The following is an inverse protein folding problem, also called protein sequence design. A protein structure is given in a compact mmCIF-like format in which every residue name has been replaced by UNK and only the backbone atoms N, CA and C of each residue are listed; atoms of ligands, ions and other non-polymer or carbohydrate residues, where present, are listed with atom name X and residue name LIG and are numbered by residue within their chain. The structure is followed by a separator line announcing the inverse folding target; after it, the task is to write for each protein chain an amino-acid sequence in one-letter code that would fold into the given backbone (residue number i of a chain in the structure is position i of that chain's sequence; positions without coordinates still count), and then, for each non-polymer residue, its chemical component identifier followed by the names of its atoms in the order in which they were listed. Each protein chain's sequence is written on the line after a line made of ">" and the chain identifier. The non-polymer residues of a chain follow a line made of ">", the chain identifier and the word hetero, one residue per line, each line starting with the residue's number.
data_IF_511314840532
#
_entry.id   IF_511314840532
#
_cell.length_a   1.000
_cell.length_b   1.000
_cell.length_c   1.000
_cell.angle_alpha   90.00
_cell.angle_beta   90.00
_cell.angle_gamma   90.00
#
_symmetry.space_group_name_H-M   'P 1'
#
loop_
_entity.id
_entity.type
_entity.pdbx_description
1 polymer ?
#
# COMPACT_ATOMS: atom_id res chain seq x y z
N UNK A 1 9.30 6.65 -12.15
CA UNK A 1 9.82 7.49 -13.55
C UNK A 1 10.62 8.75 -13.37
N UNK A 2 10.11 9.08 -12.75
CA UNK A 2 10.45 10.79 -11.91
C UNK A 2 11.96 10.62 -11.81
N UNK A 3 12.00 9.32 -10.90
CA UNK A 3 13.78 9.29 -10.13
C UNK A 3 14.99 8.92 -11.29
N UNK A 4 14.38 8.68 -12.64
CA UNK A 4 15.41 8.18 -14.12
C UNK A 4 15.31 8.81 -14.66
N UNK A 5 16.68 9.15 -14.51
CA UNK A 5 17.25 10.85 -15.96
C UNK A 5 17.35 10.45 -17.39
N UNK A 6 17.20 9.13 -18.26
CA UNK A 6 17.01 9.19 -18.74
C UNK A 6 16.14 7.56 -19.46
N UNK A 7 14.94 7.34 -18.92
CA UNK A 7 14.10 6.19 -19.04
C UNK A 7 14.49 5.73 -20.65
N UNK A 8 14.25 3.75 -21.00
CA UNK A 8 14.13 3.80 -22.00
C UNK A 8 12.52 3.84 -22.42
N UNK A 9 12.16 3.57 -23.21
CA UNK A 9 10.61 3.68 -24.10
C UNK A 9 9.35 2.34 -23.29
N UNK A 10 10.74 1.00 -23.24
CA UNK A 10 9.96 0.03 -22.73
C UNK A 10 10.30 0.33 -20.94
N UNK A 11 11.09 0.95 -20.59
CA UNK A 11 10.41 1.15 -18.89
C UNK A 11 9.67 2.45 -18.99
N UNK A 12 9.38 3.37 -19.81
CA UNK A 12 8.10 4.36 -19.59
C UNK A 12 7.03 3.79 -19.73
N UNK A 13 6.91 2.74 -20.75
CA UNK A 13 5.68 2.00 -21.07
C UNK A 13 4.79 1.44 -20.34
N UNK A 14 6.37 0.63 -19.36
CA UNK A 14 5.99 -0.15 -18.27
C UNK A 14 5.50 0.78 -16.84
N UNK A 15 6.34 1.49 -16.36
CA UNK A 15 6.59 2.00 -15.29
C UNK A 15 5.28 3.40 -15.55
N UNK A 16 4.88 3.52 -16.56
CA UNK A 16 3.48 4.59 -16.49
C UNK A 16 2.39 4.07 -16.14
N UNK A 17 2.49 2.87 -15.64
CA UNK A 17 0.80 2.59 -16.19
C UNK A 17 0.76 2.11 -14.47
N UNK A 18 1.83 2.26 -13.50
CA UNK A 18 1.53 2.51 -11.90
C UNK A 18 1.23 3.85 -11.20
N UNK A 19 -0.07 4.47 -11.13
CA UNK A 19 -0.09 5.39 -10.54
C UNK A 19 -0.66 5.50 -9.08
N UNK A 20 -0.58 6.48 -8.96
CA UNK A 20 -0.39 6.36 -7.58
C UNK A 20 -1.96 7.46 -7.15
N UNK A 21 -2.64 7.63 -5.82
CA UNK A 21 -3.66 8.32 -5.38
C UNK A 21 -3.22 8.78 -4.33
N UNK A 22 -3.69 10.37 -3.70
CA UNK A 22 -3.58 10.96 -2.42
C UNK A 22 -4.36 10.28 -1.85
N UNK A 23 -4.09 10.24 -0.38
CA UNK A 23 -4.52 9.89 0.63
C UNK A 23 -4.73 10.54 1.61
N UNK A 24 -5.53 11.24 2.22
CA UNK A 24 -5.14 12.05 3.90
C UNK A 24 -5.63 11.08 4.56
N UNK A 25 -4.58 11.06 6.13
CA UNK A 25 -4.83 10.26 7.05
C UNK A 25 -4.64 11.34 7.84
N UNK A 26 -5.69 11.32 9.54
CA UNK A 26 -5.67 12.18 10.06
C UNK A 26 -5.81 10.65 11.41
N UNK A 27 -4.64 11.09 12.38
CA UNK A 27 -5.03 11.20 13.75
C UNK A 27 -5.21 11.92 14.74
N UNK A 28 -6.58 11.20 15.43
CA UNK A 28 -7.44 11.77 16.33
C UNK A 28 -8.27 10.71 17.08
N UNK A 29 -8.94 11.44 18.25
CA UNK A 29 -9.67 10.68 19.26
C UNK A 29 -11.26 11.14 19.18
N UNK A 30 -11.32 11.83 17.68
CA UNK A 30 -13.11 11.43 17.64
C UNK A 30 -13.57 10.78 17.46
N UNK A 31 -14.77 10.15 18.19
CA UNK A 31 -15.81 9.13 18.11
C UNK A 31 -16.45 9.14 17.34
N UNK A 32 -17.07 9.93 16.63
CA UNK A 32 -18.06 10.36 15.93
C UNK A 32 -17.54 10.11 13.98
N UNK A 33 -16.50 9.25 14.01
CA UNK A 33 -16.15 8.89 12.82
C UNK A 33 -16.42 7.26 12.63
N UNK A 34 -16.17 6.46 13.92
CA UNK A 34 -16.64 5.36 14.01
C UNK A 34 -17.95 4.87 13.95
N UNK A 35 -18.52 3.82 13.83
CA UNK A 35 -19.81 3.22 13.71
C UNK A 35 -20.46 3.50 14.75
N UNK A 36 -21.73 4.13 15.21
CA UNK A 36 -22.36 4.35 16.15
C UNK A 36 -22.37 3.61 17.33
N UNK A 37 -22.60 2.31 17.06
CA UNK A 37 -22.75 0.81 17.71
C UNK A 37 -21.22 0.87 18.60
N UNK A 38 -20.59 0.87 19.50
CA UNK A 38 -19.19 0.40 20.17
C UNK A 38 -19.03 -1.23 19.69
N UNK A 39 -20.02 -2.06 19.79
CA UNK A 39 -20.23 -3.54 19.99
C UNK A 39 -19.93 -3.74 18.49
N UNK A 40 -19.47 -3.09 17.26
CA UNK A 40 -19.75 -3.47 16.08
C UNK A 40 -18.12 -2.89 15.53
N UNK A 41 -17.47 -2.23 16.61
CA UNK A 41 -16.06 -1.69 16.34
C UNK A 41 -14.95 -2.85 16.32
N UNK A 42 -14.06 -2.81 15.23
CA UNK A 42 -13.18 -3.45 14.87
C UNK A 42 -11.81 -2.53 14.61
N UNK A 43 -10.55 -3.38 14.50
CA UNK A 43 -9.20 -2.65 14.44
C UNK A 43 -9.48 -1.63 13.02
N UNK A 44 -10.21 -2.33 11.75
CA UNK A 44 -10.19 -1.63 10.51
C UNK A 44 -12.34 -1.20 10.26
N UNK A 45 -13.06 -0.39 10.27
CA UNK A 45 -13.63 -0.11 10.41
C UNK A 45 -14.32 0.98 8.82
N UNK A 46 -14.99 0.15 8.06
CA UNK A 46 -15.11 1.04 6.55
C UNK A 46 -16.72 1.61 6.75
N UNK A 47 -16.47 2.66 6.25
CA UNK A 47 -17.62 3.61 6.33
C UNK A 47 -18.30 3.98 4.89
N UNK A 48 -19.22 3.64 4.13
CA UNK A 48 -19.39 4.26 3.31
C UNK A 48 -20.09 5.20 3.13
N UNK A 49 -20.23 6.56 2.40
CA UNK A 49 -21.53 7.40 2.64
C UNK A 49 -22.76 7.20 1.83
N UNK A 50 -23.45 6.96 1.88
CA UNK A 50 -24.73 6.91 1.16
C UNK A 50 -25.57 7.55 0.41
N UNK A 51 -24.56 9.31 0.35
CA UNK A 51 -24.98 10.09 -0.46
C UNK A 51 -24.15 10.44 -1.58
N UNK A 52 -22.90 9.35 -1.81
CA UNK A 52 -22.10 9.31 -2.51
C UNK A 52 -21.54 8.22 -2.58
N UNK A 53 -21.42 7.08 -3.40
CA UNK A 53 -21.22 5.94 -3.38
C UNK A 53 -20.06 5.84 -3.00
N UNK A 54 -19.06 6.39 -4.09
CA UNK A 54 -17.64 6.66 -4.54
C UNK A 54 -16.80 6.91 -3.32
N UNK A 55 -17.74 7.80 -2.62
CA UNK A 55 -17.03 8.37 -1.19
C UNK A 55 -17.12 7.34 -0.19
N UNK A 56 -16.11 6.89 0.37
CA UNK A 56 -15.62 5.88 1.66
C UNK A 56 -14.78 6.47 2.19
N UNK A 57 -14.46 6.21 3.96
CA UNK A 57 -13.36 6.43 5.01
C UNK A 57 -13.49 5.34 5.42
N UNK A 58 -12.25 5.03 6.11
CA UNK A 58 -11.40 4.12 6.45
C UNK A 58 -11.11 4.12 7.61
N UNK A 59 -11.62 3.74 9.12
CA UNK A 59 -10.91 3.97 9.93
C UNK A 59 -10.41 3.36 11.18
N UNK A 60 -9.09 3.19 11.21
CA UNK A 60 -8.43 2.11 12.45
C UNK A 60 -8.41 3.03 13.66
N UNK A 61 -9.03 1.62 14.34
CA UNK A 61 -9.25 1.82 15.71
C UNK A 61 -7.46 1.19 16.09
N UNK A 62 -6.87 1.91 16.63
CA UNK A 62 -5.11 2.04 17.26
C UNK A 62 -4.97 1.07 18.19
N UNK A 63 -6.27 1.50 19.52
CA UNK A 63 -5.85 0.45 20.48
C UNK A 63 -6.10 -0.63 20.79
N UNK A 64 -7.50 -1.28 19.38
CA UNK A 64 -7.42 -2.85 19.53
C UNK A 64 -6.46 -2.78 18.56
N UNK A 65 -5.93 -2.38 16.98
CA UNK A 65 -4.80 -3.20 16.10
C UNK A 65 -3.76 -3.16 16.88
N UNK A 66 -3.03 -2.22 17.85
CA UNK A 66 -1.63 -2.13 18.07
C UNK A 66 -1.41 -2.62 19.64
N UNK A 67 -2.57 -3.14 20.10
CA UNK A 67 -3.23 -3.40 21.48
C UNK A 67 -2.57 -2.17 22.76
N UNK A 68 -2.72 -1.24 22.44
CA UNK A 68 -2.14 0.52 23.42
C UNK A 68 -3.43 0.19 24.35
N UNK A 69 -2.47 0.28 25.18
CA UNK A 69 -3.79 0.05 26.87
C UNK A 69 -3.78 1.63 26.91
N UNK A 70 -4.83 1.66 26.65
CA UNK A 70 -4.96 3.99 27.51
C UNK A 70 -6.72 3.81 27.76
N UNK A 71 -6.94 4.39 28.51
CA UNK A 71 -8.56 5.40 28.68
C UNK A 71 -8.60 5.54 27.07
N UNK A 72 -8.23 6.61 26.27
CA UNK A 72 -7.93 7.44 25.42
C UNK A 72 -8.59 6.68 24.11
N UNK A 73 -9.67 6.57 23.45
CA UNK A 73 -9.50 6.35 22.11
C UNK A 73 -8.52 7.21 20.81
N UNK A 74 -7.59 6.35 20.04
CA UNK A 74 -6.74 6.41 19.29
C UNK A 74 -7.15 6.24 17.93
N UNK A 75 -7.39 6.85 16.88
CA UNK A 75 -7.86 6.15 15.29
C UNK A 75 -7.03 7.40 14.37
N UNK A 76 -6.82 6.79 13.26
CA UNK A 76 -6.19 6.95 11.82
C UNK A 76 -7.13 6.94 10.82
N UNK A 77 -8.02 7.69 10.81
CA UNK A 77 -8.89 7.40 9.34
C UNK A 77 -8.27 8.33 8.05
N UNK A 78 -8.39 7.42 7.18
CA UNK A 78 -7.84 7.70 5.87
C UNK A 78 -9.18 8.29 5.17
N UNK A 79 -9.35 9.43 4.01
CA UNK A 79 -9.81 10.04 3.53
C UNK A 79 -11.47 10.25 4.35
N UNK A 80 -11.64 10.84 5.60
CA UNK A 80 -12.86 10.92 6.17
C UNK A 80 -13.95 11.58 5.61
N UNK A 81 -15.26 11.14 5.67
CA UNK A 81 -16.12 11.83 4.93
C UNK A 81 -16.49 13.36 5.96
N UNK A 82 -16.06 13.64 6.87
CA UNK A 82 -15.99 14.54 7.80
C UNK A 82 -14.48 15.24 8.28
N UNK A 83 -14.29 15.94 8.63
CA UNK A 83 -13.09 16.28 9.37
C UNK A 83 -13.04 16.20 10.51
N UNK A 84 -12.31 15.81 11.23
CA UNK A 84 -12.32 15.34 13.07
C UNK A 84 -12.46 16.96 13.05
N UNK A 85 -13.04 16.70 14.08
CA UNK A 85 -13.28 18.41 14.84
C UNK A 85 -12.04 18.62 15.83
N UNK A 86 -11.02 17.39 16.11
CA UNK A 86 -9.92 17.68 16.39
C UNK A 86 -8.76 16.43 16.14
N UNK A 87 -7.78 17.02 15.55
CA UNK A 87 -6.79 15.51 15.10
C UNK A 87 -5.66 16.10 15.72
N UNK A 88 -4.61 15.11 16.26
CA UNK A 88 -3.27 15.08 16.59
C UNK A 88 -2.05 15.69 15.63
N UNK A 89 -2.43 15.24 14.23
CA UNK A 89 -1.79 15.27 13.39
C UNK A 89 -2.46 14.83 11.48
N UNK A 90 -1.72 15.24 10.93
CA UNK A 90 -2.90 15.51 9.26
C UNK A 90 -1.04 14.89 8.43
N UNK A 91 -1.32 13.67 7.50
CA UNK A 91 -0.20 13.14 6.57
C UNK A 91 -0.94 12.96 5.47
N UNK A 92 -0.13 13.39 4.52
CA UNK A 92 -0.62 13.00 2.71
C UNK A 92 -0.12 11.72 2.39
N UNK A 93 -0.19 10.42 2.20
CA UNK A 93 0.25 9.52 1.54
C UNK A 93 0.02 9.22 0.05
N UNK A 94 1.06 8.75 -0.63
CA UNK A 94 0.45 8.25 -2.13
C UNK A 94 0.19 6.92 -2.40
N UNK A 95 -0.74 6.14 -2.71
CA UNK A 95 -0.47 4.50 -2.62
C UNK A 95 -0.99 4.34 -4.19
N UNK A 96 -0.43 3.21 -4.29
CA UNK A 96 -0.57 3.00 -5.50
C UNK A 96 -1.99 2.13 -6.15
N UNK A 97 -2.33 2.12 -7.35
CA UNK A 97 -4.28 2.10 -7.43
C UNK A 97 -3.47 0.77 -8.32
N UNK A 98 -4.06 0.06 -8.13
CA UNK A 98 -4.18 -1.49 -8.98
C UNK A 98 -5.51 -1.42 -9.65
N UNK A 99 -5.35 -0.75 -11.08
CA UNK A 99 -6.19 -1.08 -12.10
C UNK A 99 -5.88 -2.37 -12.63
N UNK A 100 -6.60 -2.59 -14.11
CA UNK A 100 -6.88 -3.99 -14.88
C UNK A 100 -5.25 -3.88 -15.36
N UNK A 101 -5.06 -2.42 -16.35
CA UNK A 101 -3.63 -1.79 -16.87
C UNK A 101 -2.53 -2.33 -15.84
N UNK A 102 -2.93 -2.03 -14.68
CA UNK A 102 -1.81 -2.28 -13.76
C UNK A 102 -1.23 -3.60 -13.60
N UNK A 103 -1.98 -4.31 -13.57
CA UNK A 103 -2.07 -5.80 -13.37
C UNK A 103 -1.72 -7.05 -14.33
N UNK A 104 -1.94 -6.18 -15.46
CA UNK A 104 -1.52 -7.07 -16.58
C UNK A 104 -0.46 -6.45 -16.84
N UNK A 105 0.24 -5.44 -16.77
CA UNK A 105 1.46 -4.99 -16.99
C UNK A 105 2.94 -5.23 -16.25
N UNK A 106 2.50 -5.93 -14.98
CA UNK A 106 2.91 -6.77 -13.89
C UNK A 106 3.52 -7.73 -14.93
N UNK A 107 2.65 -8.39 -15.28
CA UNK A 107 3.85 -9.68 -16.41
C UNK A 107 5.15 -9.10 -17.14
N UNK A 108 5.06 -7.80 -17.40
CA UNK A 108 6.22 -7.23 -18.18
C UNK A 108 7.24 -6.81 -17.23
N UNK A 109 7.16 -6.83 -16.23
CA UNK A 109 8.41 -6.51 -15.13
C UNK A 109 9.44 -6.70 -15.36
N UNK A 110 10.08 -8.01 -15.63
CA UNK A 110 10.93 -8.60 -16.28
C UNK A 110 11.81 -8.17 -16.89
N UNK A 111 11.17 -7.50 -18.11
CA UNK A 111 11.86 -7.03 -19.51
C UNK A 111 12.59 -5.92 -19.19
N UNK A 112 12.25 -5.28 -17.82
CA UNK A 112 13.42 -3.89 -17.35
C UNK A 112 14.37 -4.26 -16.70
N UNK A 113 14.22 -5.23 -15.72
CA UNK A 113 14.99 -5.79 -14.81
C UNK A 113 16.25 -6.33 -15.16
N UNK A 114 17.46 -5.06 -14.84
CA UNK A 114 18.99 -5.15 -15.06
C UNK A 114 19.44 -4.51 -16.54
N UNK A 115 18.38 -4.24 -16.53
CA UNK A 115 18.64 -3.08 -18.23
C UNK A 115 19.14 -1.97 -17.55
N UNK A 116 20.05 -1.59 -18.54
CA UNK A 116 21.33 -0.20 -18.11
C UNK A 116 21.27 -0.53 -16.42
N UNK A 117 21.79 -1.83 -15.59
CA UNK A 117 22.54 -1.59 -14.14
C UNK A 117 21.35 -1.40 -13.38
N UNK A 118 20.11 -1.30 -13.93
CA UNK A 118 18.99 -0.58 -12.92
C UNK A 118 18.06 -1.54 -12.92
N UNK A 119 17.44 -2.10 -11.55
CA UNK A 119 16.25 -3.14 -11.42
C UNK A 119 15.59 -2.22 -9.87
N UNK A 120 14.15 -2.83 -10.36
CA UNK A 120 12.89 -2.50 -9.36
C UNK A 120 12.35 -3.49 -8.31
N UNK A 121 12.07 -2.80 -7.78
CA UNK A 121 11.30 -3.55 -6.31
C UNK A 121 10.51 -3.11 -6.06
N UNK A 122 9.83 -3.23 -5.37
CA UNK A 122 8.03 -2.43 -4.40
C UNK A 122 6.84 -3.60 -4.24
N UNK A 123 6.04 -3.11 -3.50
CA UNK A 123 4.65 -3.99 -3.46
C UNK A 123 4.31 -3.84 -4.54
N UNK A 124 3.65 -2.59 -5.73
CA UNK A 124 3.54 -2.23 -6.05
C UNK A 124 3.14 -3.19 -7.41
N UNK A 125 4.36 -4.22 -7.62
CA UNK A 125 4.63 -5.54 -8.15
C UNK A 125 4.06 -6.81 -8.12
N UNK A 126 2.80 -6.57 -6.86
CA UNK A 126 1.72 -7.61 -6.23
C UNK A 126 0.71 -7.00 -6.70
N UNK A 127 0.07 -7.04 -4.58
CA UNK A 127 -1.32 -6.71 -4.61
C UNK A 127 -0.84 -5.14 -3.95
N UNK A 128 0.64 -5.05 -3.03
CA UNK A 128 0.71 -3.67 -2.45
C UNK A 128 1.08 -4.27 -0.88
N UNK A 129 1.26 -5.89 -0.75
CA UNK A 129 1.58 -5.97 0.18
C UNK A 129 2.79 -5.90 0.66
N UNK A 130 3.18 -5.92 2.16
CA UNK A 130 4.70 -5.92 3.05
C UNK A 130 5.38 -7.26 2.29
N UNK A 131 5.14 -8.62 1.86
CA UNK A 131 4.94 -9.54 1.55
C UNK A 131 5.23 -9.59 -0.22
N UNK A 132 4.89 -8.82 -0.74
CA UNK A 132 4.93 -8.32 -2.42
C UNK A 132 6.03 -7.54 -2.33
N UNK A 133 6.82 -6.73 -1.63
CA UNK A 133 7.78 -5.99 -1.12
C UNK A 133 8.80 -6.82 -1.19
N UNK A 134 8.84 -7.74 0.07
CA UNK A 134 9.96 -8.48 0.19
C UNK A 134 10.08 -9.10 -0.93
N UNK A 135 9.21 -10.14 -1.81
CA UNK A 135 9.34 -11.12 -2.78
C UNK A 135 10.05 -10.17 -3.80
N UNK A 136 9.79 -9.23 -4.34
CA UNK A 136 10.54 -8.36 -5.53
C UNK A 136 11.97 -8.22 -5.11
N UNK A 137 12.07 -7.74 -3.69
CA UNK A 137 13.54 -7.23 -3.34
C UNK A 137 14.32 -8.41 -3.35
N UNK A 138 14.00 -9.59 -2.61
CA UNK A 138 14.61 -11.05 -2.86
C UNK A 138 14.93 -11.51 -4.17
N UNK A 139 13.75 -11.13 -5.50
CA UNK A 139 13.86 -11.98 -6.74
C UNK A 139 15.76 -10.69 -6.95
N UNK A 140 15.42 -9.28 -7.03
CA UNK A 140 16.66 -8.16 -7.32
C UNK A 140 17.36 -9.13 -6.51
N UNK A 141 17.94 -9.42 -5.17
CA UNK A 141 18.69 -9.76 -4.50
C UNK A 141 19.68 -11.46 -5.15
N UNK A 142 18.73 -12.23 -5.69
CA UNK A 142 19.02 -13.06 -6.41
C UNK A 142 19.51 -12.79 -7.48
N UNK A 143 18.94 -12.15 -8.30
CA UNK A 143 19.71 -11.62 -9.94
C UNK A 143 21.09 -10.88 -10.06
N UNK A 144 21.06 -10.33 -8.47
CA UNK A 144 22.64 -10.12 -8.21
C UNK A 144 23.51 -10.89 -7.59
N UNK A 145 23.32 -12.28 -7.37
CA UNK A 145 24.00 -13.27 -6.86
C UNK A 145 24.03 -12.80 -5.49
N UNK A 146 23.00 -12.18 -5.02
CA UNK A 146 23.52 -11.85 -3.52
C UNK A 146 22.28 -12.77 -2.36
N UNK A 147 22.97 -13.62 -1.17
CA UNK A 147 22.48 -14.42 -0.67
C UNK A 147 21.40 -13.71 0.50
N UNK A 148 20.38 -13.96 0.10
CA UNK A 148 19.01 -13.75 1.49
C UNK A 148 19.76 -14.00 3.04
N UNK A 149 19.71 -13.26 3.84
CA UNK A 149 19.55 -13.22 5.43
C UNK A 149 18.97 -14.49 6.09
N UNK A 150 17.81 -14.81 5.46
CA UNK A 150 16.98 -16.07 6.03
C UNK A 150 17.53 -17.45 5.40
N UNK A 151 17.07 -18.43 5.70
CA UNK A 151 16.86 -20.00 5.27
C UNK A 151 15.53 -19.76 4.72
N UNK A 152 15.42 -20.52 3.46
CA UNK A 152 14.32 -20.88 2.71
C UNK A 152 13.59 -21.83 3.23
N UNK A 153 12.63 -22.17 4.00
CA UNK A 153 12.05 -23.61 4.43
C UNK A 153 11.36 -24.08 3.51
N UNK A 154 10.97 -23.17 2.37
CA UNK A 154 9.85 -24.23 1.94
C UNK A 154 9.71 -23.35 0.20
N UNK A 155 8.97 -24.03 -0.79
CA UNK A 155 9.09 -23.61 -2.08
C UNK A 155 8.64 -22.08 -1.57
N UNK A 156 8.90 -20.62 -2.56
CA UNK A 156 8.26 -19.91 -2.21
C UNK A 156 7.21 -19.76 -2.89
N UNK A 157 5.64 -19.60 -2.54
CA UNK A 157 4.40 -19.29 -3.16
C UNK A 157 5.03 -17.90 -4.00
N UNK A 158 4.95 -18.07 -5.52
CA UNK A 158 5.80 -16.88 -6.28
C UNK A 158 4.33 -16.19 -6.79
N UNK A 159 4.12 -15.13 -5.59
CA UNK A 159 2.62 -14.33 -5.72
C UNK A 159 3.00 -13.46 -7.13
N UNK A 160 4.55 -13.19 -7.40
CA UNK A 160 4.74 -12.18 -8.73
C UNK A 160 5.17 -13.16 -9.66
N UNK A 161 3.98 -12.95 -11.22
CA UNK A 161 4.44 -13.41 -12.17
C UNK A 161 5.98 -13.00 -12.96
N UNK A 162 6.59 -13.64 -12.35
CA UNK A 162 8.22 -12.95 -13.01
C UNK A 162 8.55 -13.95 -14.00
N UNK A 163 7.48 -14.50 -14.76
CA UNK A 163 7.95 -15.82 -15.46
C UNK A 163 8.11 -15.30 -17.22
#
# INVERSE_FOLDING_TARGET
>A
LKVLDNPSEVETNILSKFRYTKNYAYLHSDNKLMPKRKSVWSSWNFVANHADENSFSLTYWMNLLQNIKSENNYFVTINPNQIPNTYFDKTTFEHPIFSLDTLQTQKYIHKIQGTKNTWYCGSYFGYGFHEDGIQSSAYVANSLNICLPWKRKNKFYNRLNYN
#
